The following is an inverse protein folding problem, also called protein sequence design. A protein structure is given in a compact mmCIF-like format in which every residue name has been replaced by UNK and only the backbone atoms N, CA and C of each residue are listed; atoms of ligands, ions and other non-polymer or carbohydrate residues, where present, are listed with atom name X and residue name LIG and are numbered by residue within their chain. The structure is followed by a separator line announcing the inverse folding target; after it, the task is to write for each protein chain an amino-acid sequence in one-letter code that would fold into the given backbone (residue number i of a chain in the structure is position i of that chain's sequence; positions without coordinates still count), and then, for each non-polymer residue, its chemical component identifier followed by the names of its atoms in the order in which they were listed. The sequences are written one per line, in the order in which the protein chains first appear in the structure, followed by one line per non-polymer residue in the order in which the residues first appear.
data_IF_533406430304
#
_entry.id   IF_533406430304
#
_cell.length_a   1.000
_cell.length_b   1.000
_cell.length_c   1.000
_cell.angle_alpha   90.00
_cell.angle_beta   90.00
_cell.angle_gamma   90.00
#
_symmetry.space_group_name_H-M   'P 1'
#
loop_
_entity.id
_entity.type
_entity.pdbx_description
1 polymer ?
#
# COMPACT_ATOMS: atom_id res chain seq x y z
N UNK A 1 -10.50 -8.19 24.08
CA UNK A 1 -11.56 -9.46 24.10
C UNK A 1 -10.90 -9.82 22.37
N UNK A 2 -10.37 -10.66 22.27
CA UNK A 2 -9.57 -11.87 20.83
C UNK A 2 -9.75 -11.54 20.00
N UNK A 3 -8.65 -10.95 19.94
CA UNK A 3 -8.40 -10.50 18.00
C UNK A 3 -7.44 -11.71 17.64
N UNK A 4 -7.12 -12.70 18.32
CA UNK A 4 -6.57 -13.78 18.06
C UNK A 4 -7.61 -15.03 17.04
N UNK A 5 -7.83 -15.01 16.36
CA UNK A 5 -7.91 -15.82 15.55
C UNK A 5 -7.05 -17.41 16.03
N UNK A 6 -8.10 -18.40 16.74
CA UNK A 6 -7.33 -19.57 17.17
C UNK A 6 -7.53 -20.62 16.31
N UNK A 7 -6.40 -20.87 15.46
CA UNK A 7 -6.16 -21.46 14.63
C UNK A 7 -5.37 -22.53 15.74
N UNK A 8 -6.37 -24.01 15.30
CA UNK A 8 -6.30 -25.25 16.48
C UNK A 8 -4.82 -25.72 15.84
N UNK A 9 -4.07 -25.26 14.70
CA UNK A 9 -2.98 -25.46 14.07
C UNK A 9 -1.78 -25.22 14.29
N UNK A 10 -1.43 -25.92 15.05
CA UNK A 10 0.38 -25.26 15.97
C UNK A 10 1.40 -25.48 14.79
N UNK A 11 1.56 -24.34 14.12
CA UNK A 11 2.80 -24.34 13.35
C UNK A 11 4.23 -25.25 13.94
N UNK A 12 4.21 -26.17 13.29
CA UNK A 12 5.77 -27.11 13.45
C UNK A 12 7.05 -27.02 12.93
N UNK A 13 7.54 -27.38 13.36
CA UNK A 13 9.21 -26.88 11.98
C UNK A 13 8.96 -27.86 11.09
N UNK A 14 8.62 -29.20 11.17
CA UNK A 14 8.19 -29.58 10.25
C UNK A 14 7.43 -28.74 9.11
N UNK A 15 6.61 -28.88 9.74
CA UNK A 15 5.41 -28.34 8.65
C UNK A 15 5.57 -26.95 7.68
N UNK A 16 6.90 -25.87 8.61
CA UNK A 16 7.11 -24.61 8.05
C UNK A 16 8.29 -25.29 7.34
N UNK A 17 9.24 -26.14 7.32
CA UNK A 17 10.30 -26.67 6.59
C UNK A 17 9.51 -27.20 5.05
N UNK A 18 8.87 -28.00 5.20
CA UNK A 18 7.93 -28.51 4.08
C UNK A 18 7.07 -26.83 3.24
N UNK A 19 6.73 -26.06 3.69
CA UNK A 19 6.36 -25.20 3.23
C UNK A 19 7.46 -24.29 2.42
N UNK A 20 7.89 -24.02 3.21
CA UNK A 20 9.49 -23.05 2.79
C UNK A 20 10.51 -23.85 1.61
N UNK A 21 10.38 -25.16 1.60
CA UNK A 21 11.06 -26.04 0.67
C UNK A 21 10.05 -26.30 -0.36
N UNK A 22 8.51 -25.65 -0.77
CA UNK A 22 7.78 -25.98 -1.53
C UNK A 22 8.46 -24.36 -2.01
N UNK A 23 8.09 -23.63 -1.39
CA UNK A 23 8.78 -21.69 -2.07
C UNK A 23 10.08 -22.09 -2.64
N UNK A 24 10.58 -22.83 -2.07
CA UNK A 24 11.97 -22.53 -2.62
C UNK A 24 12.42 -23.54 -3.80
N UNK A 25 12.10 -24.78 -3.72
CA UNK A 25 11.69 -25.71 -5.45
C UNK A 25 10.81 -24.93 -6.22
N UNK A 26 9.76 -23.92 -6.16
CA UNK A 26 9.22 -23.00 -7.20
C UNK A 26 9.84 -22.12 -7.25
N UNK A 27 10.69 -21.39 -6.88
CA UNK A 27 10.31 -20.08 -6.84
C UNK A 27 12.40 -19.53 -6.70
N UNK A 28 13.08 -20.64 -6.56
CA UNK A 28 14.66 -19.91 -6.27
C UNK A 28 15.23 -19.83 -7.56
N UNK A 29 14.41 -19.96 -8.46
CA UNK A 29 15.19 -19.00 -9.87
C UNK A 29 14.71 -17.49 -10.03
N UNK A 30 13.90 -17.39 -9.51
CA UNK A 30 13.77 -16.10 -9.07
C UNK A 30 14.32 -14.85 -8.05
N UNK A 31 14.98 -15.76 -7.22
CA UNK A 31 15.52 -15.03 -6.33
C UNK A 31 16.57 -13.87 -7.07
N UNK A 32 17.29 -12.90 -6.99
CA UNK A 32 18.28 -11.94 -7.78
C UNK A 32 18.91 -10.59 -6.57
N UNK A 33 19.77 -10.18 -7.21
CA UNK A 33 20.01 -8.94 -6.32
C UNK A 33 19.40 -7.92 -7.40
N UNK A 34 18.00 -7.40 -6.98
CA UNK A 34 17.30 -6.81 -7.59
C UNK A 34 17.98 -4.98 -7.96
N UNK A 35 18.42 -4.65 -6.50
CA UNK A 35 19.20 -3.68 -6.78
C UNK A 35 19.95 -3.18 -7.88
N UNK A 36 20.68 -3.83 -7.93
CA UNK A 36 21.71 -4.30 -8.82
C UNK A 36 21.43 -3.77 -10.25
N UNK A 37 20.45 -5.09 -10.58
CA UNK A 37 19.34 -4.97 -12.01
C UNK A 37 18.47 -3.80 -12.09
N UNK A 38 18.16 -2.63 -11.32
CA UNK A 38 17.57 -2.21 -11.26
C UNK A 38 18.79 -0.82 -11.55
N UNK A 39 19.69 -0.38 -11.25
CA UNK A 39 20.80 0.49 -11.46
C UNK A 39 21.94 -0.16 -12.59
N UNK A 40 21.36 -1.22 -13.22
CA UNK A 40 21.80 -1.48 -14.54
C UNK A 40 20.93 -1.27 -15.95
N UNK A 41 19.52 -1.15 -15.26
CA UNK A 41 18.63 -0.90 -16.56
C UNK A 41 18.66 0.44 -16.41
N UNK A 42 18.91 1.63 -15.54
CA UNK A 42 18.89 3.00 -15.47
C UNK A 42 20.19 3.47 -16.25
N UNK A 43 21.56 2.66 -16.04
CA UNK A 43 22.55 3.12 -16.68
C UNK A 43 22.46 2.57 -18.38
N UNK A 44 21.48 1.80 -18.44
CA UNK A 44 20.95 1.49 -19.94
C UNK A 44 20.24 2.39 -20.68
N UNK A 45 19.37 3.37 -19.40
CA UNK A 45 18.54 4.33 -20.23
C UNK A 45 16.95 3.54 -20.82
N UNK A 46 16.78 2.58 -19.77
CA UNK A 46 15.95 1.76 -19.26
C UNK A 46 14.78 2.56 -18.89
N UNK A 47 13.14 2.24 -19.24
CA UNK A 47 11.89 3.26 -18.46
C UNK A 47 11.96 1.79 -16.96
N UNK A 48 11.68 2.47 -15.63
CA UNK A 48 10.83 1.44 -14.51
C UNK A 48 10.14 1.90 -14.16
N UNK A 49 9.23 1.17 -13.45
CA UNK A 49 7.71 1.53 -12.85
C UNK A 49 7.99 0.96 -11.76
N UNK A 50 7.73 1.78 -10.50
CA UNK A 50 7.58 1.37 -9.13
C UNK A 50 6.32 1.80 -8.56
N UNK A 51 5.88 0.18 -8.32
CA UNK A 51 4.52 0.58 -7.71
C UNK A 51 4.64 0.78 -6.50
N UNK A 52 3.69 1.41 -6.06
CA UNK A 52 3.52 2.06 -4.54
C UNK A 52 2.06 0.73 -3.60
N UNK A 53 2.40 0.75 -2.84
CA UNK A 53 1.80 0.34 -1.91
C UNK A 53 1.57 0.62 -0.19
N UNK A 54 0.87 1.09 0.56
CA UNK A 54 -0.15 1.00 0.38
C UNK A 54 -0.75 2.73 -0.03
N UNK A 55 -1.84 3.29 0.76
CA UNK A 55 -1.73 4.80 0.51
C UNK A 55 -0.90 5.70 1.00
N UNK A 56 -0.76 7.05 1.37
CA UNK A 56 -0.02 7.81 1.91
C UNK A 56 -0.58 8.44 3.53
N UNK A 57 -1.96 8.07 3.80
CA UNK A 57 -2.39 8.21 4.97
C UNK A 57 -2.17 6.46 6.21
N UNK A 58 -1.32 5.69 5.29
CA UNK A 58 -1.03 4.54 5.86
C UNK A 58 0.42 4.65 6.81
N UNK A 59 0.96 5.21 5.69
CA UNK A 59 2.26 5.28 5.78
C UNK A 59 2.56 5.35 7.49
N UNK A 60 3.82 4.78 8.38
CA UNK A 60 4.21 4.53 9.44
C UNK A 60 4.47 6.03 9.83
N UNK A 61 4.83 6.10 9.29
CA UNK A 61 5.88 8.20 10.27
C UNK A 61 4.69 9.06 10.00
N UNK A 62 4.33 8.72 9.04
CA UNK A 62 3.47 10.15 8.29
C UNK A 62 1.89 9.86 8.12
N UNK A 63 1.44 8.82 8.37
CA UNK A 63 -0.04 8.69 8.13
C UNK A 63 -0.29 9.04 9.34
N UNK A 64 -2.21 8.32 9.72
CA UNK A 64 -2.92 8.31 10.90
C UNK A 64 -2.88 7.53 11.70
N UNK A 65 -1.18 7.52 12.28
CA UNK A 65 -1.13 6.80 13.28
C UNK A 65 -2.04 6.42 14.89
N UNK A 66 -2.16 5.12 15.51
CA UNK A 66 -1.88 4.30 15.03
C UNK A 66 -2.12 3.26 14.26
N UNK A 67 -3.59 3.83 13.07
CA UNK A 67 -3.71 3.48 12.43
C UNK A 67 -3.29 3.19 11.04
N UNK A 68 -2.43 2.91 10.56
CA UNK A 68 -1.43 2.61 9.65
C UNK A 68 -0.67 0.97 9.17
N UNK A 69 -0.01 1.19 8.50
CA UNK A 69 0.82 -0.26 7.93
C UNK A 69 2.05 -0.26 8.48
N UNK A 70 3.03 -0.95 9.08
CA UNK A 70 3.93 -0.97 9.36
C UNK A 70 5.42 -1.07 8.54
N UNK A 71 5.18 -0.04 7.31
CA UNK A 71 6.04 0.80 6.19
C UNK A 71 5.83 1.68 5.67
N UNK A 72 6.53 2.23 5.36
CA UNK A 72 7.16 3.73 4.28
C UNK A 72 5.45 3.02 2.95
N UNK A 73 4.69 4.01 2.87
CA UNK A 73 4.19 4.29 1.92
C UNK A 73 4.50 5.34 0.98
N UNK A 74 5.06 6.57 1.20
CA UNK A 74 5.77 7.91 0.67
C UNK A 74 6.53 7.04 -0.06
N UNK A 75 7.11 8.10 -1.21
CA UNK A 75 7.71 7.75 -2.52
C UNK A 75 8.98 7.70 -1.49
N UNK A 76 9.71 8.18 -1.07
CA UNK A 76 10.81 7.77 -0.27
C UNK A 76 11.34 6.40 -0.05
N UNK A 77 10.37 5.62 0.07
CA UNK A 77 10.20 3.78 -0.07
C UNK A 77 10.64 3.34 -2.04
N UNK A 78 10.50 4.25 -2.81
CA UNK A 78 10.63 3.89 -4.24
C UNK A 78 12.00 3.89 -4.01
N UNK A 79 12.70 4.61 -3.97
CA UNK A 79 14.05 4.60 -3.69
C UNK A 79 15.16 3.38 -2.56
N UNK A 80 14.05 3.81 -0.91
CA UNK A 80 14.88 2.75 -0.37
C UNK A 80 14.74 1.06 -0.53
N UNK A 81 13.69 0.80 -0.66
CA UNK A 81 12.55 -0.11 -0.70
C UNK A 81 13.76 -1.38 -2.06
N UNK A 82 13.29 0.02 -3.39
CA UNK A 82 13.66 -0.83 -4.82
C UNK A 82 15.77 -1.10 -4.80
N UNK A 83 16.09 -0.29 -3.94
CA UNK A 83 18.14 -0.18 -3.71
C UNK A 83 18.84 0.86 -5.16
N UNK A 84 17.85 1.94 -5.39
CA UNK A 84 18.53 2.88 -6.68
C UNK A 84 18.65 4.14 -5.68
N UNK A 85 19.98 4.90 -6.17
CA UNK A 85 19.82 6.19 -5.80
C UNK A 85 18.79 7.10 -5.89
N UNK A 86 18.01 7.79 -4.44
CA UNK A 86 16.96 8.87 -4.83
C UNK A 86 16.71 9.58 -6.01
N UNK A 87 17.74 10.29 -6.16
CA UNK A 87 17.79 11.51 -7.60
C UNK A 87 17.40 10.62 -9.00
N UNK A 88 17.27 9.49 -8.92
CA UNK A 88 16.33 8.99 -10.38
C UNK A 88 14.85 8.53 -10.41
N UNK A 89 14.20 9.17 -8.90
CA UNK A 89 12.87 8.94 -9.19
C UNK A 89 12.54 10.61 -9.46
N UNK A 90 12.72 10.32 -10.45
CA UNK A 90 11.72 11.97 -11.58
C UNK A 90 10.77 12.32 -11.82
N UNK A 91 9.72 11.01 -12.14
CA UNK A 91 8.44 11.10 -11.74
C UNK A 91 7.19 10.69 -10.84
N UNK A 92 6.28 11.02 -10.15
CA UNK A 92 5.36 10.85 -8.85
C UNK A 92 3.94 11.01 -9.37
N UNK A 93 3.45 10.16 -9.73
CA UNK A 93 1.75 10.01 -9.96
C UNK A 93 0.78 9.97 -8.44
N UNK A 94 0.66 10.56 -7.87
CA UNK A 94 -0.14 10.75 -6.88
C UNK A 94 -1.75 9.88 -7.46
N UNK A 95 -1.86 8.85 -7.17
CA UNK A 95 -3.31 8.18 -7.46
C UNK A 95 -4.37 8.66 -6.36
N UNK A 96 -4.99 9.57 -6.53
CA UNK A 96 -6.42 9.40 -5.92
C UNK A 96 -7.90 8.97 -6.24
N UNK A 97 -8.95 8.54 -5.49
CA UNK A 97 -10.01 8.88 -5.82
C UNK A 97 -10.72 10.06 -6.08
N UNK A 98 -12.31 10.27 -6.63
CA UNK A 98 -12.96 11.48 -6.23
C UNK A 98 -13.81 11.51 -4.89
N UNK A 99 -13.25 10.90 -4.09
CA UNK A 99 -13.96 10.53 -2.79
C UNK A 99 -13.41 9.27 -2.25
N UNK A 100 -13.24 9.21 -0.71
CA UNK A 100 -12.62 8.93 -0.28
C UNK A 100 -13.00 7.90 0.82
N UNK A 101 -12.03 6.68 0.48
CA UNK A 101 -12.11 5.15 1.01
C UNK A 101 -11.67 5.05 2.51
N UNK A 102 -12.16 4.39 3.20
CA UNK A 102 -11.29 3.81 4.21
C UNK A 102 -11.48 2.17 4.77
N UNK A 103 -10.61 1.08 4.76
CA UNK A 103 -10.54 0.26 5.81
C UNK A 103 -10.26 -0.23 6.93
N UNK A 104 -11.52 -0.30 7.31
CA UNK A 104 -10.68 -0.58 9.14
C UNK A 104 -10.95 0.64 10.35
N UNK A 105 -10.49 0.72 10.85
CA UNK A 105 -10.39 2.07 12.35
C UNK A 105 -9.65 3.15 12.13
N UNK A 106 -9.61 4.33 12.59
CA UNK A 106 -9.26 5.34 12.36
C UNK A 106 -9.75 6.69 11.84
N UNK A 107 -9.50 7.74 12.36
CA UNK A 107 -9.58 8.91 11.89
C UNK A 107 -10.32 9.18 10.10
N UNK A 108 -11.09 9.56 9.86
CA UNK A 108 -11.57 9.93 8.63
C UNK A 108 -13.11 10.93 8.86
N UNK A 109 -12.06 12.32 8.54
CA UNK A 109 -12.80 13.44 8.88
C UNK A 109 -14.38 13.67 8.11
N UNK A 110 -13.96 13.68 6.78
CA UNK A 110 -15.25 13.48 5.74
C UNK A 110 -16.04 12.28 5.48
N UNK A 111 -15.98 11.54 6.55
CA UNK A 111 -16.55 10.10 6.44
C UNK A 111 -18.85 10.92 6.45
N UNK A 112 -19.07 9.87 5.84
CA UNK A 112 -20.49 10.11 5.24
C UNK A 112 -20.89 8.76 5.88
N UNK A 113 -21.63 8.74 7.52
CA UNK A 113 -22.83 7.89 7.99
C UNK A 113 -24.04 8.21 7.41
N UNK A 114 -24.21 8.42 6.02
CA UNK A 114 -25.95 9.15 5.68
C UNK A 114 -25.87 7.87 4.61
N UNK A 115 -27.33 8.62 3.41
CA UNK A 115 -27.37 7.99 2.11
C UNK A 115 -26.60 7.98 1.15
N UNK A 116 -26.17 9.14 1.34
CA UNK A 116 -24.78 9.55 0.48
C UNK A 116 -23.01 8.40 0.26
N UNK A 117 -22.93 8.32 1.67
CA UNK A 117 -21.97 7.35 1.92
C UNK A 117 -22.63 5.97 1.47
N UNK A 118 -23.50 5.41 1.63
CA UNK A 118 -23.94 4.50 1.44
C UNK A 118 -23.92 4.59 -0.33
N UNK A 119 -24.47 5.37 -1.06
CA UNK A 119 -24.41 5.72 -2.45
C UNK A 119 -22.98 5.15 -3.19
N UNK A 120 -22.01 5.86 -2.50
CA UNK A 120 -20.97 6.08 -2.78
C UNK A 120 -20.19 4.69 -2.73
N UNK A 121 -20.68 3.96 -1.07
CA UNK A 121 -19.58 2.63 -1.36
C UNK A 121 -20.60 1.75 -2.48
N UNK A 122 -21.50 1.76 -2.88
CA UNK A 122 -22.15 0.58 -4.05
C UNK A 122 -22.08 1.09 -4.81
N UNK A 123 -22.05 2.39 -5.39
CA UNK A 123 -21.97 2.23 -7.02
C UNK A 123 -20.19 2.06 -6.79
N UNK A 124 -19.39 2.05 -6.11
CA UNK A 124 -17.91 2.38 -6.43
C UNK A 124 -16.93 1.03 -6.04
N UNK A 125 -18.41 0.13 -5.54
CA UNK A 125 -18.08 -1.50 -5.21
C UNK A 125 -17.40 -1.90 -4.47
N UNK A 126 -17.22 -0.53 -3.36
CA UNK A 126 -16.48 -0.74 -1.73
C UNK A 126 -16.54 -1.50 -0.88
N UNK A 127 -16.51 -2.42 -1.57
CA UNK A 127 -16.45 -3.65 -0.82
C UNK A 127 -15.14 -5.04 -0.21
N UNK A 128 -15.04 -4.99 0.40
CA UNK A 128 -13.70 -6.42 0.36
C UNK A 128 -14.16 -7.38 -0.46
N UNK A 129 -13.14 -7.44 -1.24
CA UNK A 129 -12.79 -9.07 -1.91
C UNK A 129 -13.02 -10.25 -1.90
N UNK A 130 -12.69 -10.53 -0.27
CA UNK A 130 -12.78 -12.00 0.10
C UNK A 130 -14.05 -11.99 1.42
N UNK A 131 -13.94 -11.11 2.13
CA UNK A 131 -15.32 -10.84 3.58
C UNK A 131 -16.03 -10.33 3.25
N UNK A 132 -16.17 -9.39 1.93
CA UNK A 132 -17.64 -8.49 1.47
C UNK A 132 -17.18 -7.33 2.91
N UNK A 133 -16.52 -7.41 3.22
CA UNK A 133 -16.42 -5.63 4.40
C UNK A 133 -16.51 -4.45 3.79
N UNK A 134 -17.41 -3.96 4.40
CA UNK A 134 -17.66 -2.33 3.64
C UNK A 134 -16.20 -1.76 3.72
N UNK A 135 -16.02 -0.59 2.84
CA UNK A 135 -15.36 -0.16 3.47
C UNK A 135 -16.24 1.89 3.56
N UNK A 136 -15.55 2.53 4.90
CA UNK A 136 -16.18 3.40 5.04
C UNK A 136 -16.01 4.47 3.69
N UNK A 137 -17.13 5.51 4.18
CA UNK A 137 -17.04 6.16 2.67
C UNK A 137 -17.21 7.66 2.91
N UNK A 138 -16.55 8.55 2.48
CA UNK A 138 -16.40 9.86 2.49
C UNK A 138 -16.27 10.76 1.58
N UNK A 139 -16.06 12.40 1.35
CA UNK A 139 -15.96 13.45 0.83
C UNK A 139 -14.56 13.84 0.12
N UNK A 140 -14.40 14.21 -1.00
CA UNK A 140 -12.58 14.06 -1.55
C UNK A 140 -12.35 15.34 -0.29
N UNK A 141 -11.03 14.78 0.28
CA UNK A 141 -10.07 15.92 1.34
C UNK A 141 -9.38 15.97 0.87
N UNK A 142 -9.37 17.56 0.26
CA UNK A 142 -8.36 18.35 -0.21
C UNK A 142 -7.40 18.36 1.08
N UNK A 143 -7.60 19.19 2.23
CA UNK A 143 -6.61 18.58 3.30
C UNK A 143 -5.26 17.37 2.93
N UNK A 144 -6.28 15.96 3.09
CA UNK A 144 -5.44 14.92 2.93
C UNK A 144 -4.24 15.21 1.53
N UNK A 145 -4.79 15.71 0.27
CA UNK A 145 -4.76 15.51 -0.83
C UNK A 145 -3.18 16.66 -1.05
N UNK A 146 -3.51 17.71 -0.10
CA UNK A 146 -1.96 18.75 0.09
C UNK A 146 -0.91 18.13 1.02
N UNK A 147 -1.45 16.98 1.93
CA UNK A 147 -0.58 16.58 3.33
C UNK A 147 0.19 15.34 1.81
N UNK A 148 -0.64 14.76 1.37
CA UNK A 148 -0.05 13.72 0.47
C UNK A 148 1.34 14.27 -0.68
N UNK A 149 0.63 15.61 -1.34
CA UNK A 149 1.56 16.02 -2.26
C UNK A 149 2.88 16.57 -1.52
N UNK A 150 2.65 17.10 -0.01
CA UNK A 150 4.15 17.71 0.69
C UNK A 150 4.87 16.20 1.12
N UNK A 151 4.35 15.33 1.10
CA UNK A 151 5.60 14.23 1.28
C UNK A 151 5.81 13.76 0.03
N UNK A 152 5.18 13.30 -1.01
CA UNK A 152 5.04 12.79 -2.22
C UNK A 152 5.82 13.72 -3.26
N UNK A 153 5.70 14.74 -3.07
CA UNK A 153 6.13 15.87 -4.49
C UNK A 153 5.54 15.28 -5.66
N UNK A 154 4.07 15.60 -5.74
CA UNK A 154 3.54 14.33 -7.11
C UNK A 154 3.98 15.47 -7.93
N UNK A 155 4.39 14.98 -9.74
CA UNK A 155 4.42 15.37 -10.86
C UNK A 155 3.65 15.53 -12.07
N UNK A 156 2.43 14.28 -11.16
CA UNK A 156 1.28 14.47 -11.71
C UNK A 156 0.02 13.55 -10.55
N UNK A 157 -1.23 14.30 -10.89
CA UNK A 157 -2.49 13.35 -10.91
C UNK A 157 -2.98 12.67 -11.43
N UNK A 158 -3.72 11.31 -11.04
CA UNK A 158 -4.57 10.67 -11.94
C UNK A 158 -5.97 9.74 -10.99
#
# INVERSE_FOLDING_TARGET
MDCCYSTEDKVTAESLNSDVNWIWNNFNSSIRNTGLMLDNALKLGENIILEGAQGCLLDIDQGTFPYVTSSVTSRGNASHGAGIHPGHVTEVIGITKAYITRVGHGAMPTELEDEVGEHLGTVGHEFGTTTGRKRRCGWFDMVVMRHANRINGFTGIA
#
